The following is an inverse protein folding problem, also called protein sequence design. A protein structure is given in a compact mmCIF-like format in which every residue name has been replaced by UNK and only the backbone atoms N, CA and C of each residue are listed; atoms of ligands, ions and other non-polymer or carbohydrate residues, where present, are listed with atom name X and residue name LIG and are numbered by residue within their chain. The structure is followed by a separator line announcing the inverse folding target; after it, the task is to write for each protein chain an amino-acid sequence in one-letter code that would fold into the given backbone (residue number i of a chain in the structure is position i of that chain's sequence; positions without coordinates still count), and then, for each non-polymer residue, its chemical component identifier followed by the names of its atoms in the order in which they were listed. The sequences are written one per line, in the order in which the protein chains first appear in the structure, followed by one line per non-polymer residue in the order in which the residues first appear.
data_IF_901661800756
#
_entry.id   IF_901661800756
#
_cell.length_a   1.000
_cell.length_b   1.000
_cell.length_c   1.000
_cell.angle_alpha   90.00
_cell.angle_beta   90.00
_cell.angle_gamma   90.00
#
_symmetry.space_group_name_H-M   'P 1'
#
loop_
_entity.id
_entity.type
_entity.pdbx_description
1 polymer ?
#
# COMPACT_ATOMS: atom_id res chain seq x y z
N UNK A 1 2.84 8.95 -5.40
CA UNK A 1 1.67 8.68 -6.44
C UNK A 1 0.45 7.63 -5.75
N UNK A 2 -1.16 7.96 -6.22
CA UNK A 2 -2.00 7.62 -5.62
C UNK A 2 -2.27 6.54 -6.15
N UNK A 3 -2.04 4.77 -5.91
CA UNK A 3 -2.56 3.57 -6.44
C UNK A 3 -4.31 3.26 -6.03
N UNK A 4 -4.96 3.95 -5.35
CA UNK A 4 -5.73 3.79 -4.59
C UNK A 4 -6.69 5.57 -3.73
N UNK A 5 -8.06 5.54 -4.57
CA UNK A 5 -8.64 7.08 -3.51
C UNK A 5 -10.04 6.67 -3.09
N UNK A 6 -10.03 6.97 -1.88
CA UNK A 6 -11.31 6.91 -1.16
C UNK A 6 -12.62 7.52 -2.25
N UNK A 7 -13.32 6.58 -2.42
CA UNK A 7 -14.78 6.91 -3.26
C UNK A 7 -16.08 6.07 -2.52
N UNK A 8 -16.96 6.19 -3.30
CA UNK A 8 -18.33 5.54 -2.96
C UNK A 8 -18.34 4.44 -2.43
N UNK A 9 -17.01 3.25 -3.16
CA UNK A 9 -17.16 2.22 -3.65
C UNK A 9 -15.75 1.53 -2.91
N UNK A 10 -14.87 2.58 -2.37
CA UNK A 10 -13.48 2.52 -2.11
C UNK A 10 -13.44 3.23 -0.81
N UNK A 11 -12.91 2.09 -0.01
CA UNK A 11 -12.62 2.52 1.29
C UNK A 11 -10.97 3.14 1.87
N UNK A 12 -10.26 2.52 0.77
CA UNK A 12 -9.10 2.50 0.77
C UNK A 12 -8.20 4.05 0.06
N UNK A 13 -7.41 4.41 0.54
CA UNK A 13 -6.74 5.35 0.18
C UNK A 13 -4.74 4.60 0.25
N UNK A 14 -4.22 4.29 -0.85
CA UNK A 14 -3.15 3.96 -1.21
C UNK A 14 -2.37 4.80 -1.63
N UNK A 15 -1.20 5.21 -1.08
CA UNK A 15 -0.08 6.06 -2.21
C UNK A 15 1.44 5.91 -1.56
N UNK A 16 1.85 6.50 -2.66
CA UNK A 16 3.72 6.56 -2.31
C UNK A 16 4.06 7.90 -1.75
N UNK A 17 4.54 8.02 -0.84
CA UNK A 17 4.97 8.80 0.41
C UNK A 17 6.18 9.51 -0.38
N UNK A 18 6.85 9.22 -1.43
CA UNK A 18 8.10 9.26 -2.06
C UNK A 18 9.02 8.92 -0.94
N UNK A 19 10.46 9.04 -1.69
CA UNK A 19 11.29 9.34 -0.80
C UNK A 19 11.92 10.76 -0.32
N UNK A 20 11.75 10.05 1.09
CA UNK A 20 11.67 11.40 2.45
C UNK A 20 13.35 11.39 2.74
N UNK A 21 14.13 12.30 1.87
CA UNK A 21 15.85 11.85 2.05
C UNK A 21 16.61 10.99 1.37
N UNK A 22 17.42 10.51 2.17
CA UNK A 22 18.48 9.54 2.06
C UNK A 22 17.56 8.13 2.18
N UNK A 23 16.18 7.39 2.86
CA UNK A 23 15.82 6.70 3.27
C UNK A 23 14.55 6.18 1.98
N UNK A 24 14.65 4.83 1.63
CA UNK A 24 14.03 3.50 1.47
C UNK A 24 12.00 4.28 0.61
N UNK A 25 11.74 4.06 -0.63
CA UNK A 25 10.38 4.39 -1.01
C UNK A 25 9.46 4.16 0.02
N UNK A 26 8.48 4.19 0.80
CA UNK A 26 7.53 4.23 1.66
C UNK A 26 6.02 4.36 0.94
N UNK A 27 5.04 2.92 1.21
CA UNK A 27 3.64 3.21 0.77
C UNK A 27 3.05 3.21 1.70
N UNK A 28 2.25 4.24 1.81
CA UNK A 28 1.26 4.58 3.26
C UNK A 28 -0.35 3.72 2.37
N UNK A 29 -0.79 3.58 3.45
CA UNK A 29 -2.18 2.36 3.26
C UNK A 29 -3.08 3.10 4.23
N UNK A 30 -3.89 3.75 4.01
CA UNK A 30 -5.17 4.20 4.81
C UNK A 30 -6.54 3.69 4.58
N UNK A 31 -7.11 3.46 5.71
CA UNK A 31 -8.98 2.70 5.47
C UNK A 31 -9.54 3.83 5.79
N UNK A 32 -10.60 4.15 5.40
CA UNK A 32 -11.52 5.30 5.80
C UNK A 32 -12.03 5.52 7.48
N UNK A 33 -12.47 4.08 7.68
CA UNK A 33 -12.36 3.98 9.50
C UNK A 33 -11.23 3.97 10.22
N UNK A 34 -10.11 4.09 9.51
CA UNK A 34 -8.79 3.87 10.50
C UNK A 34 -8.03 4.80 10.13
N UNK A 35 -8.33 5.82 9.71
CA UNK A 35 -7.36 7.14 9.17
C UNK A 35 -6.30 7.70 10.13
N UNK A 36 -6.47 7.10 11.36
CA UNK A 36 -5.48 7.52 12.79
C UNK A 36 -4.79 6.65 12.77
N UNK A 37 -5.23 5.57 12.19
CA UNK A 37 -4.03 4.26 12.46
C UNK A 37 -3.56 4.38 10.88
N UNK A 38 -3.34 4.70 10.08
CA UNK A 38 -2.89 5.04 8.75
C UNK A 38 -1.02 4.39 8.91
N UNK A 39 -1.11 3.63 8.19
CA UNK A 39 0.48 3.11 7.87
C UNK A 39 1.04 2.83 6.84
N UNK A 40 2.68 3.23 7.11
CA UNK A 40 3.51 3.35 5.71
C UNK A 40 4.16 2.31 6.17
N UNK A 41 4.56 1.42 4.64
CA UNK A 41 5.06 0.09 4.76
C UNK A 41 6.58 0.64 3.53
N UNK A 42 7.36 -0.10 3.85
CA UNK A 42 8.44 -0.03 3.03
C UNK A 42 8.62 -1.20 1.55
N UNK A 43 9.29 -1.03 0.63
CA UNK A 43 9.28 -2.16 -0.31
C UNK A 43 9.27 -3.73 0.02
N UNK A 44 10.42 -3.75 1.09
CA UNK A 44 10.66 -4.92 1.66
C UNK A 44 9.22 -5.34 2.12
N UNK A 45 8.53 -4.42 3.13
CA UNK A 45 7.19 -4.92 3.91
C UNK A 45 6.33 -5.68 3.08
N UNK A 46 6.03 -4.33 1.99
CA UNK A 46 4.79 -4.82 0.96
C UNK A 46 5.53 -6.34 -0.28
N UNK A 47 6.26 -6.22 -0.70
CA UNK A 47 7.03 -7.19 -1.33
C UNK A 47 6.61 -8.94 -0.35
N UNK A 48 6.94 -8.94 1.27
CA UNK A 48 6.88 -10.04 2.14
C UNK A 48 5.11 -9.76 2.46
N UNK A 49 4.31 -9.06 2.19
CA UNK A 49 3.17 -9.50 2.29
C UNK A 49 2.30 -9.64 0.48
N UNK A 50 3.30 -9.62 -0.57
CA UNK A 50 2.79 -9.98 -1.36
C UNK A 50 2.72 -11.52 -0.95
N UNK A 51 3.83 -11.92 -0.97
CA UNK A 51 4.57 -13.24 -1.23
C UNK A 51 4.06 -14.61 -0.26
N UNK A 52 3.90 -13.92 0.85
CA UNK A 52 2.75 -14.63 1.86
C UNK A 52 1.24 -14.49 1.91
N UNK A 53 0.81 -13.27 0.87
CA UNK A 53 -0.42 -13.17 0.45
C UNK A 53 -1.36 -12.97 2.18
N UNK A 54 -0.19 -12.36 3.00
CA UNK A 54 -0.56 -11.73 4.24
C UNK A 54 -1.05 -10.51 4.65
N UNK A 55 -1.97 -9.70 4.78
CA UNK A 55 -2.24 -8.55 4.67
C UNK A 55 -2.90 -8.04 6.07
N UNK A 56 -2.90 -9.19 7.27
CA UNK A 56 -3.07 -8.50 8.48
C UNK A 56 -3.06 -7.43 9.40
N UNK A 57 -1.77 -7.21 8.96
CA UNK A 57 -1.07 -5.92 9.79
C UNK A 57 -1.59 -5.02 9.16
N UNK A 58 -2.46 -4.89 8.34
CA UNK A 58 -3.10 -2.90 7.73
C UNK A 58 -4.74 -3.19 8.49
N UNK A 59 -4.52 -2.13 9.19
CA UNK A 59 -5.35 -1.29 10.21
C UNK A 59 -6.73 -1.55 9.06
N UNK A 60 -8.29 -1.89 9.64
CA UNK A 60 -9.22 -1.84 8.65
C UNK A 60 -9.36 -3.51 7.74
N UNK A 61 -8.33 -3.82 7.34
CA UNK A 61 -8.22 -5.17 6.55
C UNK A 61 -9.55 -6.45 6.90
N UNK A 62 -9.50 -6.76 5.96
CA UNK A 62 -10.50 -7.74 5.63
C UNK A 62 -10.21 -8.65 4.45
N UNK A 63 -10.68 -9.63 4.64
CA UNK A 63 -10.10 -11.00 3.34
C UNK A 63 -10.86 -10.60 2.37
N UNK A 64 -12.11 -10.18 2.18
CA UNK A 64 -12.25 -9.53 0.84
C UNK A 64 -11.84 -8.35 0.15
N UNK A 65 -10.83 -7.45 1.16
CA UNK A 65 -10.32 -6.24 0.62
C UNK A 65 -8.75 -7.39 -0.11
N UNK A 66 -8.10 -8.38 0.06
CA UNK A 66 -7.41 -8.79 -0.54
C UNK A 66 -6.46 -8.91 -2.19
N UNK A 67 -7.99 -8.49 -2.80
CA UNK A 67 -7.84 -8.37 -4.42
C UNK A 67 -7.63 -6.97 -4.62
N UNK A 68 -8.20 -5.92 -3.86
CA UNK A 68 -8.19 -4.63 -4.27
C UNK A 68 -6.65 -4.36 -3.98
N UNK A 69 -6.14 -4.35 -2.25
CA UNK A 69 -4.85 -4.13 -1.98
C UNK A 69 -3.72 -4.90 -2.73
N UNK A 70 -4.02 -6.00 -3.17
CA UNK A 70 -2.58 -6.75 -3.87
C UNK A 70 -2.81 -6.18 -5.26
N UNK A 71 -3.72 -5.65 -5.94
CA UNK A 71 -3.78 -4.82 -7.67
C UNK A 71 -2.45 -3.61 -6.97
N UNK A 72 -2.96 -2.83 -6.07
CA UNK A 72 -2.46 -1.89 -5.25
C UNK A 72 -0.87 -1.84 -5.79
N UNK A 73 -0.82 -2.56 -4.83
CA UNK A 73 0.98 -3.34 -3.91
C UNK A 73 1.96 -3.70 -5.41
N UNK A 74 1.03 -4.46 -6.03
CA UNK A 74 1.86 -4.98 -7.49
C UNK A 74 1.99 -3.77 -8.08
N UNK A 75 1.37 -2.70 -8.43
CA UNK A 75 1.16 -1.51 -9.11
C UNK A 75 2.62 -0.65 -8.76
N UNK A 76 2.42 -0.20 -7.31
CA UNK A 76 3.27 0.37 -7.39
C UNK A 76 4.76 -0.29 -7.38
N UNK A 77 5.06 -1.56 -6.52
CA UNK A 77 6.20 -2.32 -6.62
C UNK A 77 6.95 -2.15 -8.39
N UNK A 78 5.83 -2.68 -9.59
CA UNK A 78 6.26 -2.44 -10.94
C UNK A 78 6.52 -0.99 -10.81
N UNK A 79 6.25 -0.03 -10.36
CA UNK A 79 7.18 1.16 -10.88
C UNK A 79 8.41 1.23 -9.99
N UNK A 80 8.60 1.26 -8.49
CA UNK A 80 9.58 1.09 -7.69
C UNK A 80 11.02 0.09 -8.57
N UNK A 81 10.58 -0.85 -9.11
CA UNK A 81 11.45 -1.39 -9.95
C UNK A 81 11.54 -0.93 -11.83
N UNK A 82 11.04 -0.37 -12.05
CA UNK A 82 11.33 0.82 -12.96
C UNK A 82 11.76 1.77 -12.88
N UNK A 83 11.71 2.44 -11.84
CA UNK A 83 13.09 4.06 -11.38
C UNK A 83 14.49 3.71 -11.00
N UNK A 84 14.66 2.27 -10.86
CA UNK A 84 15.92 1.70 -10.96
C UNK A 84 16.92 1.27 -11.80
N UNK A 85 16.17 1.96 -13.38
CA UNK A 85 16.61 2.01 -14.61
C UNK A 85 17.54 3.01 -15.14
#
# INVERSE_FOLDING_TARGET
MAYLRYSRDCDWHVFDEGKTGESESRLAVWHKDHKAQGASYTVSMIQKMLELEDYSSIPGYQPHHKRILREAFEAWLSEQSSAEI
#
